data_IF_693929444175
#
_entry.id   IF_693929444175
#
_cell.length_a   1.000
_cell.length_b   1.000
_cell.length_c   1.000
_cell.angle_alpha   90.00
_cell.angle_beta   90.00
_cell.angle_gamma   90.00
#
_symmetry.space_group_name_H-M   'P 1'
#
loop_
_entity.id
_entity.type
_entity.pdbx_description
1 polymer ?
#
# COMPACT_ATOMS: atom_id res chain seq x y z
N UNK A 1 -10.48 29.85 -0.87
CA UNK A 1 -9.82 29.18 -2.43
C UNK A 1 -8.62 28.40 -2.12
N UNK A 2 -7.47 29.39 -2.10
CA UNK A 2 -6.49 28.69 -1.83
C UNK A 2 -5.60 27.57 -1.15
N UNK A 3 -6.27 27.33 0.31
CA UNK A 3 -5.82 26.49 0.73
C UNK A 3 -6.72 25.06 0.24
N UNK A 4 -7.94 24.89 -0.60
CA UNK A 4 -8.77 24.01 -1.11
C UNK A 4 -7.66 23.76 -2.68
N UNK A 5 -7.02 24.73 -3.18
CA UNK A 5 -6.52 24.40 -4.54
C UNK A 5 -5.04 23.89 -3.80
N UNK A 6 -4.26 24.18 -2.92
CA UNK A 6 -3.27 23.78 -2.47
C UNK A 6 -3.17 22.27 -2.40
N UNK A 7 -4.73 21.88 -1.53
CA UNK A 7 -4.79 20.67 -1.18
C UNK A 7 -5.46 19.95 -2.56
N UNK A 8 -5.82 20.38 -3.56
CA UNK A 8 -6.26 19.32 -4.35
C UNK A 8 -4.69 18.93 -5.94
N UNK A 9 -3.82 19.83 -5.46
CA UNK A 9 -2.66 19.59 -5.78
C UNK A 9 -1.88 19.02 -5.22
N UNK A 10 -2.02 18.53 -4.18
CA UNK A 10 -1.16 17.75 -3.27
C UNK A 10 -1.79 16.43 -3.76
N UNK A 11 -3.09 16.18 -3.48
CA UNK A 11 -3.81 14.97 -3.52
C UNK A 11 -3.50 14.40 -5.45
N UNK A 12 -3.42 15.27 -5.94
CA UNK A 12 -3.19 14.57 -7.59
C UNK A 12 -1.61 14.49 -7.64
N UNK A 13 -0.82 15.25 -6.68
CA UNK A 13 0.95 14.90 -6.89
C UNK A 13 1.18 13.30 -6.18
N UNK A 14 0.03 13.40 -4.94
CA UNK A 14 0.24 11.87 -4.68
C UNK A 14 -0.27 11.03 -4.89
N UNK A 15 -1.21 11.19 -5.74
CA UNK A 15 -2.04 10.16 -6.43
C UNK A 15 -0.89 9.94 -8.00
N UNK A 16 -0.47 10.72 -8.36
CA UNK A 16 0.43 10.56 -9.46
C UNK A 16 2.14 9.99 -9.11
N UNK A 17 2.47 10.18 -8.15
CA UNK A 17 3.94 9.47 -7.24
C UNK A 17 3.33 8.23 -7.52
N UNK A 18 2.01 7.51 -6.59
CA UNK A 18 1.74 6.01 -6.67
C UNK A 18 1.57 5.60 -8.02
N UNK A 19 0.86 6.14 -8.81
CA UNK A 19 1.23 5.72 -10.50
C UNK A 19 2.21 5.52 -11.06
N UNK A 20 2.99 6.37 -10.74
CA UNK A 20 4.22 5.69 -11.59
C UNK A 20 5.22 5.20 -10.44
N UNK A 21 5.24 4.72 -9.57
CA UNK A 21 5.86 3.83 -8.74
C UNK A 21 4.88 2.24 -9.30
N UNK A 22 3.67 2.44 -9.25
CA UNK A 22 3.07 1.39 -9.63
C UNK A 22 3.57 0.71 -11.17
N UNK A 23 3.53 1.74 -12.25
CA UNK A 23 4.50 1.79 -13.49
C UNK A 23 5.50 1.12 -13.31
N UNK A 24 6.55 1.73 -12.88
CA UNK A 24 7.66 1.42 -12.82
C UNK A 24 8.01 -0.26 -12.16
N UNK A 25 7.07 -0.58 -11.14
CA UNK A 25 6.94 -1.96 -10.67
C UNK A 25 6.50 -2.75 -11.53
N UNK A 26 5.42 -2.78 -12.16
CA UNK A 26 4.85 -3.49 -13.87
C UNK A 26 5.57 -3.62 -14.66
N UNK A 27 6.76 -2.48 -14.80
CA UNK A 27 7.60 -2.60 -15.58
C UNK A 27 8.89 -3.99 -15.52
N UNK A 28 9.16 -3.59 -14.23
CA UNK A 28 10.25 -4.82 -13.61
C UNK A 28 9.70 -6.09 -13.45
N UNK A 29 8.76 -6.36 -13.13
CA UNK A 29 7.83 -7.13 -12.45
C UNK A 29 7.44 -8.31 -14.07
N UNK A 30 7.73 -7.44 -15.33
CA UNK A 30 7.68 -7.83 -16.45
C UNK A 30 5.34 -8.11 -16.71
N UNK A 31 4.41 -7.31 -15.77
CA UNK A 31 3.40 -7.21 -15.49
C UNK A 31 2.98 -7.00 -17.19
N UNK A 32 1.55 -7.85 -17.31
CA UNK A 32 0.97 -7.36 -18.63
C UNK A 32 -0.26 -6.27 -18.05
N UNK A 33 -0.82 -5.24 -18.91
CA UNK A 33 -1.91 -4.53 -18.66
C UNK A 33 -2.22 -4.00 -20.45
N UNK A 34 -3.54 -3.89 -20.99
CA UNK A 34 -4.01 -3.80 -22.21
C UNK A 34 -3.81 -2.38 -22.46
N UNK A 35 -3.72 -1.41 -21.02
CA UNK A 35 -3.75 -0.14 -21.70
C UNK A 35 -3.04 0.76 -20.36
N UNK A 36 -2.91 2.11 -20.57
CA UNK A 36 -2.28 3.24 -19.52
C UNK A 36 -3.32 3.42 -18.72
N UNK A 37 -5.02 3.46 -19.50
CA UNK A 37 -6.01 3.27 -18.71
C UNK A 37 -6.33 2.50 -17.33
N UNK A 38 -6.37 0.72 -17.68
CA UNK A 38 -6.06 -0.16 -17.21
C UNK A 38 -5.44 0.12 -15.35
N UNK A 39 -3.99 0.78 -16.15
CA UNK A 39 -3.10 0.86 -14.85
C UNK A 39 -3.73 2.28 -13.78
N UNK A 40 -4.29 2.89 -14.45
CA UNK A 40 -4.61 4.24 -13.69
C UNK A 40 -6.00 3.52 -12.73
N UNK A 41 -6.67 3.14 -13.24
CA UNK A 41 -7.72 2.26 -12.48
C UNK A 41 -7.69 1.01 -11.89
N UNK A 42 -6.39 0.24 -11.99
CA UNK A 42 -5.64 -0.15 -11.35
C UNK A 42 -4.55 0.78 -9.92
N UNK A 43 -4.49 1.59 -10.07
CA UNK A 43 -3.92 2.75 -8.92
C UNK A 43 -5.12 3.38 -8.17
N UNK A 44 -6.45 3.81 -9.17
CA UNK A 44 -7.28 4.33 -7.95
C UNK A 44 -7.93 3.10 -6.90
N UNK A 45 -8.19 1.79 -7.92
CA UNK A 45 -8.62 0.57 -6.90
C UNK A 45 -7.60 0.04 -5.77
N UNK A 46 -5.95 0.37 -6.17
CA UNK A 46 -5.32 -0.12 -4.74
C UNK A 46 -5.42 1.13 -4.07
N UNK A 47 -5.37 2.02 -4.42
CA UNK A 47 -5.46 3.56 -3.05
C UNK A 47 -6.72 3.81 -2.38
N UNK A 48 -7.77 3.72 -3.02
CA UNK A 48 -8.97 3.13 -3.00
C UNK A 48 -9.07 2.27 -1.62
N UNK A 49 -8.75 0.81 -1.94
CA UNK A 49 -8.23 -0.64 -0.75
C UNK A 49 -7.49 -0.19 0.07
N UNK A 50 -6.91 0.48 -0.34
CA UNK A 50 -5.43 0.75 0.95
C UNK A 50 -6.28 1.89 1.99
N UNK A 51 -6.54 2.76 1.51
CA UNK A 51 -7.80 3.15 2.62
C UNK A 51 -8.63 2.59 3.09
N UNK A 52 -9.21 1.88 2.92
CA UNK A 52 -10.28 0.67 3.73
C UNK A 52 -9.66 -0.11 4.40
N UNK A 53 -8.15 -0.80 3.89
CA UNK A 53 -7.60 -1.67 4.93
C UNK A 53 -6.71 -0.74 6.00
N UNK A 54 -6.20 0.91 6.03
CA UNK A 54 -5.70 1.05 7.05
C UNK A 54 -6.57 1.26 8.28
N UNK A 55 -7.94 1.48 8.06
CA UNK A 55 -8.00 1.06 9.60
C UNK A 55 -8.15 -0.62 10.29
N UNK A 56 -8.07 -1.43 9.20
CA UNK A 56 -8.73 -2.76 9.44
C UNK A 56 -6.75 -3.16 10.10
N UNK A 57 -6.03 -2.75 9.65
CA UNK A 57 -4.50 -2.97 9.58
C UNK A 57 -4.22 -2.25 11.72
N UNK A 58 -4.61 -0.81 11.76
CA UNK A 58 -4.60 -0.31 12.89
C UNK A 58 -4.99 -1.12 14.04
N UNK A 59 -6.56 -1.88 13.91
CA UNK A 59 -7.42 -2.37 14.84
C UNK A 59 -6.50 -3.69 14.96
N UNK A 60 -6.00 -4.13 13.92
CA UNK A 60 -5.24 -5.57 14.38
C UNK A 60 -4.33 -5.48 15.40
N UNK A 61 -3.03 -4.52 14.99
CA UNK A 61 -1.66 -3.95 15.22
C UNK A 61 -2.15 -3.70 16.74
N UNK A 62 -3.59 -2.94 17.45
CA UNK A 62 -3.89 -2.55 18.23
C UNK A 62 -4.65 -3.66 19.17
N UNK A 63 -4.96 -4.45 18.54
CA UNK A 63 -5.79 -5.64 19.16
C UNK A 63 -4.39 -6.78 20.12
N UNK A 64 -3.49 -6.78 18.92
CA UNK A 64 -2.26 -7.49 19.45
C UNK A 64 -1.44 -6.45 20.54
N UNK A 65 -1.61 -5.54 20.78
CA UNK A 65 -1.30 -4.58 22.20
C UNK A 65 -1.58 -4.81 23.13
N UNK A 66 -3.24 -5.12 23.11
CA UNK A 66 -4.07 -5.38 24.05
C UNK A 66 -3.99 -6.87 24.54
N UNK A 67 -3.49 -7.79 23.66
CA UNK A 67 -2.88 -9.38 24.29
C UNK A 67 -2.14 -9.23 25.12
N UNK A 68 -1.07 -8.12 25.60
CA UNK A 68 0.30 -8.13 26.34
C UNK A 68 1.36 -8.96 25.28
N UNK A 69 1.05 -8.90 24.02
CA UNK A 69 2.42 -9.81 23.08
C UNK A 69 3.79 -9.26 23.47
N UNK A 70 4.43 -9.86 23.48
CA UNK A 70 6.18 -9.51 23.79
C UNK A 70 6.22 -8.40 22.88
N UNK A 71 6.96 -7.55 22.60
CA UNK A 71 7.03 -5.71 22.20
C UNK A 71 7.68 -6.67 20.80
N UNK A 72 8.69 -7.53 20.80
CA UNK A 72 9.40 -7.61 19.41
C UNK A 72 8.94 -8.30 18.52
N UNK A 73 7.97 -9.59 18.72
CA UNK A 73 6.91 -10.33 18.29
C UNK A 73 5.90 -9.57 17.81
N UNK A 74 5.28 -8.32 18.48
CA UNK A 74 4.25 -7.57 18.34
C UNK A 74 4.44 -6.58 17.11
N UNK A 75 5.81 -6.17 17.23
CA UNK A 75 6.58 -5.15 15.95
C UNK A 75 7.07 -6.33 14.67
N UNK A 76 7.26 -7.36 15.06
CA UNK A 76 7.53 -8.34 14.09
C UNK A 76 5.87 -8.63 13.26
N UNK A 77 4.85 -8.43 14.24
CA UNK A 77 3.62 -8.82 13.17
C UNK A 77 3.19 -8.12 12.66
N UNK A 78 3.23 -7.00 13.58
CA UNK A 78 2.42 -5.72 12.26
C UNK A 78 3.46 -4.93 11.11
N UNK A 79 4.22 -5.21 10.84
CA UNK A 79 5.31 -5.28 9.95
C UNK A 79 4.77 -6.40 8.93
N UNK A 80 4.56 -7.76 9.49
CA UNK A 80 4.42 -8.76 8.24
C UNK A 80 2.45 -8.58 7.95
N UNK A 81 1.67 -8.24 9.11
CA UNK A 81 -0.05 -7.30 8.53
C UNK A 81 0.54 -6.55 7.62
N UNK A 82 1.35 -5.59 7.74
CA UNK A 82 1.07 -4.60 6.98
C UNK A 82 1.74 -5.35 5.03
N UNK A 83 2.63 -5.79 5.53
CA UNK A 83 2.53 -6.40 4.04
C UNK A 83 1.65 -7.18 3.49
N UNK A 84 0.80 -8.06 4.21
CA UNK A 84 -0.06 -8.80 3.87
C UNK A 84 -1.75 -8.00 3.50
N UNK A 85 -1.43 -6.79 4.26
CA UNK A 85 -2.67 -5.90 3.68
C UNK A 85 -1.96 -4.87 2.29
N UNK A 86 -1.26 -4.84 1.87
CA UNK A 86 -0.85 -4.34 0.63
C UNK A 86 -0.92 -5.40 -0.23
N UNK A 87 -0.40 -6.32 0.18
CA UNK A 87 -0.43 -7.38 -0.78
C UNK A 87 -2.01 -7.81 -1.13
N UNK A 88 -2.73 -7.82 0.21
CA UNK A 88 -4.18 -8.55 -0.11
C UNK A 88 -4.84 -7.18 -0.86
N UNK A 89 -4.31 -6.12 -0.91
CA UNK A 89 -5.07 -4.61 -1.40
C UNK A 89 -4.68 -4.89 -3.71
N UNK A 90 -3.58 -5.38 -3.35
CA UNK A 90 -2.86 -5.24 -4.56
C UNK A 90 -3.99 -6.74 -5.31
N UNK A 91 -4.06 -7.97 -4.61
CA UNK A 91 -4.73 -9.02 -4.87
C UNK A 91 -5.79 -8.91 -5.68
N UNK A 92 -6.48 -7.96 -4.88
CA UNK A 92 -8.22 -7.58 -4.84
C UNK A 92 -8.06 -6.33 -6.21
N UNK A 93 -7.06 -5.78 -6.39
CA UNK A 93 -7.55 -4.95 -7.62
C UNK A 93 -7.01 -5.26 -8.34
N UNK A 94 -6.01 -6.68 -8.49
CA UNK A 94 -6.16 -7.56 -9.57
C UNK A 94 -6.93 -8.01 -10.42
N UNK A 95 -7.49 -8.93 -9.25
CA UNK A 95 -9.43 -9.60 -9.64
C UNK A 95 -10.08 -8.83 -9.61
N UNK A 96 -10.64 -7.84 -9.95
CA UNK A 96 -11.38 -6.50 -10.05
C UNK A 96 -10.85 -6.23 -11.62
N UNK A 97 -9.96 -6.51 -11.79
CA UNK A 97 -9.92 -5.78 -13.24
C UNK A 97 -9.26 -6.86 -14.10
N UNK A 98 -10.06 -7.16 -15.07
CA UNK A 98 -9.53 -8.30 -15.66
C UNK A 98 -8.62 -7.94 -17.04
N UNK A 99 -8.47 -6.40 -17.29
CA UNK A 99 -7.39 -5.95 -18.49
C UNK A 99 -5.79 -6.39 -17.57
N UNK A 100 -5.84 -6.06 -16.51
CA UNK A 100 -4.58 -6.61 -15.54
C UNK A 100 -4.02 -8.28 -15.21
N UNK A 101 -3.46 -8.39 -15.80
CA UNK A 101 -2.78 -10.07 -15.42
C UNK A 101 -1.45 -9.87 -14.79
N UNK A 102 -1.35 -10.02 -13.44
CA UNK A 102 -0.20 -10.01 -12.61
C UNK A 102 -0.30 -11.67 -11.96
N UNK A 103 1.39 -11.67 -11.85
CA UNK A 103 1.21 -13.10 -11.04
C UNK A 103 1.27 -12.77 -9.49
N UNK A 104 1.13 -13.91 -8.73
CA UNK A 104 0.86 -13.68 -7.64
C UNK A 104 2.68 -13.56 -6.78
N UNK A 105 3.15 -14.10 -7.68
CA UNK A 105 5.20 -13.19 -7.48
C UNK A 105 5.04 -11.52 -7.72
N UNK A 106 4.32 -11.32 -8.71
CA UNK A 106 4.56 -9.84 -9.00
C UNK A 106 3.66 -9.04 -7.90
N UNK A 107 2.60 -9.53 -7.21
CA UNK A 107 1.72 -9.15 -6.01
C UNK A 107 2.56 -8.76 -5.51
N UNK A 108 3.41 -9.83 -4.41
CA UNK A 108 4.14 -9.19 -3.75
C UNK A 108 5.28 -8.86 -3.87
N UNK A 109 6.06 -9.09 -4.98
CA UNK A 109 7.19 -8.10 -4.82
C UNK A 109 6.52 -6.78 -5.23
N UNK A 110 5.50 -6.21 -5.62
CA UNK A 110 4.98 -4.78 -5.43
C UNK A 110 4.68 -4.84 -4.06
N UNK A 111 3.47 -5.29 -3.40
CA UNK A 111 3.84 -5.42 -2.05
C UNK A 111 4.93 -4.77 -1.29
N UNK A 112 6.07 -5.55 -0.91
CA UNK A 112 7.36 -5.74 -0.55
C UNK A 112 7.76 -4.73 -1.01
N UNK A 113 7.75 -4.01 -2.50
CA UNK A 113 8.58 -2.70 -2.42
C UNK A 113 8.17 -1.33 -2.09
N UNK A 114 6.80 -1.50 -2.02
CA UNK A 114 5.75 -0.46 -1.30
C UNK A 114 6.10 -0.15 0.22
N UNK A 115 6.05 -1.16 0.47
CA UNK A 115 6.25 -1.27 2.05
C UNK A 115 8.04 -0.85 2.35
N UNK A 116 9.08 -1.31 1.50
CA UNK A 116 10.64 -0.96 1.55
C UNK A 116 10.39 0.59 1.78
N UNK A 117 9.89 0.84 0.91
CA UNK A 117 9.72 2.41 0.59
C UNK A 117 9.41 3.50 1.24
N UNK A 118 7.92 2.92 1.80
CA UNK A 118 7.24 3.71 2.97
C UNK A 118 8.55 3.35 4.58
N UNK A 119 9.10 2.24 4.92
CA UNK A 119 10.04 2.54 5.45
C UNK A 119 11.07 3.25 5.69
N UNK A 120 11.77 3.34 3.97
CA UNK A 120 13.08 4.24 3.65
C UNK A 120 12.62 5.71 4.30
N UNK A 121 11.29 6.22 3.88
CA UNK A 121 10.66 7.20 3.55
C UNK A 121 10.18 7.94 4.95
N UNK A 122 9.82 7.18 5.98
CA UNK A 122 9.14 7.61 7.25
C UNK A 122 9.76 6.23 8.17
N UNK A 123 11.08 6.65 8.29
CA UNK A 123 11.52 5.32 9.30
C UNK A 123 11.45 5.71 11.00
N UNK A 124 10.60 6.99 11.19
CA UNK A 124 10.43 7.46 12.43
C UNK A 124 9.26 7.37 13.01
N UNK A 125 8.24 7.79 12.41
CA UNK A 125 6.35 7.66 12.41
C UNK A 125 6.06 5.61 13.11
N UNK A 126 6.28 4.79 12.36
CA UNK A 126 5.94 3.45 13.07
C UNK A 126 6.53 3.18 13.96
N UNK A 127 7.62 3.84 14.59
CA UNK A 127 8.43 3.64 16.35
C UNK A 127 7.38 4.73 17.01
N UNK A 128 7.04 5.91 16.72
CA UNK A 128 6.05 6.49 17.69
C UNK A 128 4.95 6.29 18.21
N UNK A 129 4.14 5.88 16.97
CA UNK A 129 2.85 4.87 17.27
C UNK A 129 2.87 3.95 18.08
N UNK A 130 3.87 3.25 18.64
CA UNK A 130 4.08 2.27 19.14
C UNK A 130 4.85 3.00 20.55
N UNK A 131 5.27 4.15 20.83
CA UNK A 131 5.46 4.67 21.87
C UNK A 131 4.87 5.30 22.80
N UNK A 132 3.64 5.33 22.47
CA UNK A 132 2.56 6.21 22.90
C UNK A 132 1.15 5.69 23.29
#
# INVERSE_FOLDING_TARGET
MKHFIICCISVIFVFFAHFLGISILFHLSGAFYQTVGSLLLFTLCYTGLTFVLEPAEKVLIHSMKLLGINRRITVFAAEMITIGCLWAAIYTADELLDDVLLTTSAEIMIAVSFFTIDKILYPRQRSGSLLY
#
